data_IF_143963298774
#
_entry.id   IF_143963298774
#
_cell.length_a   1.000
_cell.length_b   1.000
_cell.length_c   1.000
_cell.angle_alpha   90.00
_cell.angle_beta   90.00
_cell.angle_gamma   90.00
#
_symmetry.space_group_name_H-M   'P 1'
#
loop_
_entity.id
_entity.type
_entity.pdbx_description
1 polymer ?
#
# COMPACT_ATOMS: atom_id res chain seq x y z
N UNK A 1 -4.84 22.00 -18.32
CA UNK A 1 -4.96 20.29 -18.43
C UNK A 1 -4.65 19.29 -17.74
N UNK A 2 -3.06 19.70 -17.22
CA UNK A 2 -2.10 18.90 -16.48
C UNK A 2 -2.86 18.87 -14.78
N UNK A 3 -3.38 19.97 -14.61
CA UNK A 3 -3.91 20.05 -12.78
C UNK A 3 -5.14 19.46 -12.53
N UNK A 4 -5.90 19.15 -13.84
CA UNK A 4 -7.33 18.58 -13.95
C UNK A 4 -7.57 17.37 -13.79
N UNK A 5 -6.67 16.57 -14.86
CA UNK A 5 -6.21 15.53 -14.71
C UNK A 5 -5.24 15.03 -12.95
N UNK A 6 -4.54 15.69 -12.70
CA UNK A 6 -4.07 15.37 -11.48
C UNK A 6 -5.19 15.59 -10.18
N UNK A 7 -5.83 16.30 -10.14
CA UNK A 7 -6.92 15.97 -9.62
C UNK A 7 -7.78 15.18 -9.35
N UNK A 8 -8.06 14.55 -10.31
CA UNK A 8 -8.99 13.95 -10.79
C UNK A 8 -8.30 12.29 -10.38
N UNK A 9 -7.01 11.87 -10.51
CA UNK A 9 -6.40 11.12 -10.42
C UNK A 9 -6.20 11.00 -8.74
N UNK A 10 -5.58 12.51 -7.69
CA UNK A 10 -5.96 12.47 -6.86
C UNK A 10 -7.66 11.58 -5.86
N UNK A 11 -8.66 12.03 -6.14
CA UNK A 11 -9.38 11.81 -6.07
C UNK A 11 -9.98 10.56 -6.18
N UNK A 12 -9.70 9.89 -7.35
CA UNK A 12 -9.91 8.57 -7.39
C UNK A 12 -8.92 7.75 -6.55
N UNK A 13 -7.51 7.93 -6.35
CA UNK A 13 -6.93 7.32 -5.59
C UNK A 13 -7.28 7.13 -4.06
N UNK A 14 -7.99 8.19 -3.34
CA UNK A 14 -8.72 8.49 -2.34
C UNK A 14 -9.64 7.89 -1.81
N UNK A 15 -10.22 7.16 -3.29
CA UNK A 15 -11.33 6.27 -3.45
C UNK A 15 -10.71 4.98 -2.64
N UNK A 16 -9.77 4.82 -3.92
CA UNK A 16 -8.58 3.22 -3.63
C UNK A 16 -8.17 3.04 -2.11
N UNK A 17 -7.79 4.13 -1.71
CA UNK A 17 -7.51 4.10 -0.37
C UNK A 17 -8.55 3.53 0.70
N UNK A 18 -9.90 4.34 0.65
CA UNK A 18 -10.94 4.27 1.48
C UNK A 18 -11.42 2.99 1.51
N UNK A 19 -11.83 2.32 0.09
CA UNK A 19 -12.20 0.97 -0.19
C UNK A 19 -11.52 -0.27 0.16
N UNK A 20 -10.28 -0.05 0.27
CA UNK A 20 -8.85 -0.79 0.66
C UNK A 20 -9.26 -0.97 2.65
N UNK A 21 -9.35 0.28 2.72
CA UNK A 21 -9.38 0.26 4.37
C UNK A 21 -10.73 -0.49 5.24
N UNK A 22 -12.27 0.15 3.72
CA UNK A 22 -13.02 -0.36 4.66
C UNK A 22 -13.39 -2.01 4.42
N UNK A 23 -12.44 -2.76 3.30
CA UNK A 23 -12.68 -4.06 2.97
C UNK A 23 -11.13 -5.18 4.52
N UNK A 24 -10.88 -4.46 4.71
CA UNK A 24 -9.80 -4.86 6.00
C UNK A 24 -10.45 -4.51 7.15
N UNK A 25 -10.68 -3.57 7.39
CA UNK A 25 -11.66 -3.47 8.46
C UNK A 25 -13.28 -4.08 9.10
N UNK A 26 -13.99 -4.42 7.47
CA UNK A 26 -15.05 -5.23 7.79
C UNK A 26 -14.48 -6.65 7.35
N UNK A 27 -13.60 -7.38 7.25
CA UNK A 27 -12.75 -8.35 7.41
C UNK A 27 -12.91 -8.91 9.17
N UNK A 28 -11.84 -7.23 9.24
CA UNK A 28 -11.57 -7.68 11.01
C UNK A 28 -12.55 -7.32 12.00
N UNK A 29 -13.90 -6.76 11.59
CA UNK A 29 -15.18 -6.86 12.47
C UNK A 29 -15.65 -8.18 12.47
N UNK A 30 -16.15 -8.49 11.09
CA UNK A 30 -17.29 -9.49 10.64
C UNK A 30 -17.06 -10.70 10.21
N UNK A 31 -15.82 -10.93 9.93
CA UNK A 31 -14.89 -12.44 9.60
C UNK A 31 -15.13 -12.23 8.14
N UNK A 32 -14.00 -12.56 7.26
CA UNK A 32 -14.14 -12.68 5.92
C UNK A 32 -14.99 -13.39 5.03
N UNK A 33 -15.76 -12.32 4.21
CA UNK A 33 -16.83 -13.03 3.58
C UNK A 33 -18.32 -12.77 4.45
N UNK A 34 -18.72 -12.64 5.34
CA UNK A 34 -19.78 -12.53 6.03
C UNK A 34 -20.35 -11.08 5.90
N UNK A 35 -20.13 -10.16 5.46
CA UNK A 35 -21.03 -9.17 5.16
C UNK A 35 -21.11 -8.78 3.48
N UNK A 36 -22.07 -7.78 3.27
CA UNK A 36 -22.73 -7.21 1.83
C UNK A 36 -21.87 -6.41 1.34
N UNK A 37 -21.61 -5.81 -0.09
CA UNK A 37 -20.60 -5.10 -0.40
C UNK A 37 -21.39 -3.39 0.16
N UNK A 38 -22.57 -3.31 0.06
CA UNK A 38 -22.95 -1.94 0.89
C UNK A 38 -22.72 -2.00 2.20
N UNK A 39 -22.41 -2.78 3.04
CA UNK A 39 -21.97 -2.66 3.91
C UNK A 39 -20.53 -2.08 4.03
N UNK A 40 -19.60 -2.53 3.02
CA UNK A 40 -18.15 -2.27 2.89
C UNK A 40 -18.03 -0.88 2.83
N UNK A 41 -18.95 -0.46 1.83
CA UNK A 41 -19.39 1.07 1.01
C UNK A 41 -19.75 1.96 2.31
N UNK A 42 -21.01 1.67 3.10
CA UNK A 42 -20.91 2.55 4.32
C UNK A 42 -19.83 2.76 5.14
N UNK A 43 -18.54 1.66 5.38
CA UNK A 43 -17.70 2.13 6.04
C UNK A 43 -16.64 2.82 5.47
N UNK A 44 -16.36 2.61 4.24
CA UNK A 44 -15.64 3.51 3.05
C UNK A 44 -16.08 5.41 3.43
N UNK A 45 -17.35 5.47 3.09
CA UNK A 45 -18.10 6.63 3.39
C UNK A 45 -17.61 6.99 5.27
N UNK A 46 -17.83 6.38 5.92
CA UNK A 46 -17.71 6.82 7.21
C UNK A 46 -16.35 7.40 7.43
N UNK A 47 -15.32 6.21 6.72
CA UNK A 47 -13.79 6.64 6.77
C UNK A 47 -13.63 7.97 6.32
N UNK A 48 -14.48 8.29 5.24
CA UNK A 48 -14.24 9.43 4.55
C UNK A 48 -14.59 10.49 4.93
N UNK A 49 -15.60 10.54 5.90
CA UNK A 49 -16.05 11.59 6.68
C UNK A 49 -15.21 11.90 7.95
N UNK A 50 -14.56 11.16 8.42
CA UNK A 50 -13.45 11.25 9.72
C UNK A 50 -12.30 11.55 9.03
N UNK A 51 -11.96 11.02 8.21
CA UNK A 51 -10.31 12.06 7.28
C UNK A 51 -10.82 13.34 7.36
N UNK A 52 -12.29 13.49 6.60
CA UNK A 52 -12.76 15.02 6.01
C UNK A 52 -12.43 15.82 7.51
N UNK A 53 -13.47 15.09 8.42
CA UNK A 53 -13.24 15.93 9.53
C UNK A 53 -11.67 16.15 10.40
N UNK A 54 -10.95 14.93 10.07
CA UNK A 54 -9.27 15.75 10.61
C UNK A 54 -8.73 16.92 10.15
N UNK A 55 -9.03 17.11 8.55
CA UNK A 55 -8.64 17.95 8.01
C UNK A 55 -9.09 19.74 8.13
N UNK A 56 -10.45 19.33 8.72
CA UNK A 56 -11.21 20.77 9.08
C UNK A 56 -10.57 21.08 10.60
N UNK A 57 -9.97 20.13 11.48
CA UNK A 57 -9.76 20.60 12.57
C UNK A 57 -8.31 21.53 12.96
N UNK A 58 -7.29 21.32 11.64
CA UNK A 58 -6.39 22.14 11.21
C UNK A 58 -5.27 21.52 10.82
N UNK A 59 -4.46 22.35 10.59
CA UNK A 59 -2.79 21.27 9.41
C UNK A 59 -2.13 20.97 10.33
N UNK A 60 -1.63 21.54 11.43
CA UNK A 60 -1.12 20.73 12.17
C UNK A 60 -1.48 19.42 12.99
N UNK A 61 -2.59 19.17 12.92
CA UNK A 61 -2.86 17.90 13.29
C UNK A 61 -2.84 16.88 12.21
N UNK A 62 -2.88 17.33 10.77
CA UNK A 62 -2.68 16.37 9.44
C UNK A 62 -0.91 16.46 9.93
N UNK A 63 -0.25 17.32 10.05
CA UNK A 63 1.24 16.83 10.14
C UNK A 63 1.56 15.91 10.88
N UNK A 64 1.28 16.23 12.11
CA UNK A 64 1.35 15.00 13.39
C UNK A 64 0.73 13.76 12.99
N UNK A 65 -0.39 13.41 12.12
CA UNK A 65 -0.80 12.29 12.17
C UNK A 65 -0.12 11.36 10.73
N UNK A 66 0.34 12.40 9.90
CA UNK A 66 1.19 12.22 8.41
C UNK A 66 2.28 11.32 8.82
N UNK A 67 3.47 11.62 9.81
CA UNK A 67 4.41 11.52 10.80
C UNK A 67 3.72 10.07 11.16
N UNK A 68 3.00 10.29 11.83
CA UNK A 68 3.03 9.11 13.17
C UNK A 68 2.26 7.81 12.34
N UNK A 69 1.25 8.26 11.11
CA UNK A 69 0.95 7.08 9.77
C UNK A 69 2.62 6.61 9.18
N UNK A 70 3.19 7.25 9.09
CA UNK A 70 4.45 6.91 8.56
C UNK A 70 5.42 5.96 9.28
N UNK A 71 5.24 6.35 10.65
CA UNK A 71 6.15 5.75 11.77
C UNK A 71 5.56 4.10 11.77
N UNK A 72 4.14 3.81 12.35
CA UNK A 72 3.17 2.70 11.72
C UNK A 72 3.41 2.15 10.96
N UNK A 73 3.47 2.88 9.55
CA UNK A 73 3.93 1.59 8.45
C UNK A 73 4.93 1.22 8.18
N UNK A 74 6.15 2.08 8.56
CA UNK A 74 7.67 1.29 8.77
C UNK A 74 8.10 0.52 10.17
N UNK A 75 7.07 0.70 11.20
CA UNK A 75 7.24 -0.34 12.21
C UNK A 75 6.26 -2.15 12.04
N UNK A 76 4.90 -1.79 11.46
CA UNK A 76 4.28 -3.16 10.35
C UNK A 76 4.86 -4.06 9.39
N UNK A 77 5.54 -3.01 8.74
CA UNK A 77 6.30 -3.26 7.50
C UNK A 77 7.26 -3.93 7.82
N UNK A 78 8.24 -3.76 9.09
CA UNK A 78 9.61 -4.33 9.85
C UNK A 78 8.82 -5.69 10.47
N UNK A 79 8.02 -5.83 11.47
CA UNK A 79 7.26 -6.42 12.07
C UNK A 79 6.75 -7.81 10.94
N UNK A 80 6.41 -7.36 9.64
CA UNK A 80 5.98 -8.48 8.99
C UNK A 80 7.27 -9.05 8.24
N UNK A 81 8.04 -8.28 7.75
CA UNK A 81 9.18 -8.80 7.09
C UNK A 81 10.03 -9.83 8.25
N UNK A 82 10.24 -9.35 9.67
CA UNK A 82 10.61 -10.58 10.09
C UNK A 82 10.03 -11.79 10.68
N UNK A 83 8.20 -11.27 10.54
CA UNK A 83 7.14 -12.65 10.63
C UNK A 83 7.59 -13.44 9.26
N UNK A 84 8.25 -13.29 8.15
CA UNK A 84 8.35 -14.15 7.53
C UNK A 84 9.32 -14.61 7.56
N UNK A 85 10.64 -14.10 8.09
CA UNK A 85 11.68 -14.74 8.38
C UNK A 85 11.92 -15.63 9.65
N UNK A 86 10.92 -15.46 10.66
CA UNK A 86 10.89 -16.66 11.63
C UNK A 86 9.48 -17.64 11.77
N UNK A 87 8.27 -17.32 10.79
CA UNK A 87 7.37 -17.96 9.98
C UNK A 87 7.62 -18.93 10.76
N UNK A 88 6.61 -19.99 11.02
CA UNK A 88 6.77 -21.27 11.56
C UNK A 88 5.79 -22.51 10.34
N UNK A 89 6.06 -23.11 10.12
CA UNK A 89 6.08 -23.68 8.75
C UNK A 89 4.89 -24.79 8.34
N UNK A 90 3.30 -24.27 9.27
CA UNK A 90 2.81 -25.18 10.11
C UNK A 90 1.16 -24.79 9.41
N UNK A 91 1.28 -23.19 8.78
CA UNK A 91 -0.12 -22.93 8.35
C UNK A 91 -0.56 -22.85 7.00
N UNK A 92 -1.43 -23.20 6.48
CA UNK A 92 -1.72 -23.23 5.00
C UNK A 92 -1.12 -22.64 3.83
N UNK A 93 -0.31 -23.18 2.81
CA UNK A 93 0.41 -22.49 2.00
C UNK A 93 1.71 -21.75 2.24
N UNK A 94 2.58 -21.63 3.65
CA UNK A 94 3.52 -21.33 3.77
C UNK A 94 4.37 -22.39 4.45
N UNK A 95 5.12 -22.52 3.61
CA UNK A 95 6.49 -23.53 3.26
C UNK A 95 7.64 -22.82 4.35
N UNK A 96 7.49 -21.83 4.70
CA UNK A 96 8.62 -21.16 5.40
C UNK A 96 10.08 -20.45 3.95
N UNK A 97 11.15 -19.59 4.42
CA UNK A 97 12.07 -19.33 3.36
C UNK A 97 12.61 -20.11 2.68
N UNK A 98 12.52 -21.24 1.39
CA UNK A 98 13.31 -22.04 0.83
C UNK A 98 13.44 -21.91 -0.66
N UNK A 99 14.24 -21.94 -1.07
CA UNK A 99 15.08 -21.94 -2.66
C UNK A 99 14.00 -22.92 -3.42
N UNK A 100 13.95 -24.26 -3.04
CA UNK A 100 13.06 -24.75 -3.87
C UNK A 100 11.63 -24.25 -4.18
N UNK A 101 10.84 -23.36 -2.97
CA UNK A 101 10.15 -22.43 -3.44
C UNK A 101 10.12 -21.63 -4.50
N UNK A 102 10.91 -20.78 -4.25
CA UNK A 102 11.50 -19.64 -4.53
C UNK A 102 11.60 -20.17 -6.35
N UNK A 103 12.13 -21.03 -6.65
CA UNK A 103 12.29 -21.71 -8.07
C UNK A 103 11.62 -21.61 -8.51
N UNK A 104 10.33 -22.26 -7.97
CA UNK A 104 8.67 -22.37 -8.64
C UNK A 104 8.15 -21.37 -8.75
N UNK A 105 8.36 -20.50 -7.88
CA UNK A 105 7.77 -19.37 -7.92
C UNK A 105 8.30 -17.93 -9.05
N UNK A 106 9.27 -18.69 -9.80
CA UNK A 106 10.29 -17.35 -10.70
C UNK A 106 9.77 -17.22 -11.65
N UNK A 107 8.90 -17.89 -12.32
CA UNK A 107 7.95 -18.42 -13.99
C UNK A 107 6.61 -17.46 -13.43
N UNK A 108 6.25 -16.54 -14.15
CA UNK A 108 4.37 -15.81 -14.38
C UNK A 108 3.67 -17.33 -15.02
N UNK A 109 2.87 -17.44 -13.69
CA UNK A 109 1.79 -18.13 -13.72
C UNK A 109 0.26 -17.63 -13.80
N UNK A 110 0.29 -16.97 -14.83
CA UNK A 110 -1.64 -16.17 -14.92
C UNK A 110 -2.50 -17.16 -14.95
N UNK A 111 -3.52 -16.57 -14.35
CA UNK A 111 -4.92 -17.35 -14.19
C UNK A 111 -5.96 -16.98 -15.22
N UNK A 112 -6.87 -17.76 -16.26
CA UNK A 112 -7.58 -17.41 -17.38
C UNK A 112 -7.83 -15.58 -17.42
N UNK A 113 -8.27 -15.14 -16.00
CA UNK A 113 -8.33 -13.64 -16.49
C UNK A 113 -7.78 -12.66 -15.81
N UNK A 114 -6.18 -13.00 -15.78
CA UNK A 114 -5.08 -11.97 -15.59
C UNK A 114 -4.06 -12.03 -16.97
N UNK A 115 -3.51 -10.99 -17.02
CA UNK A 115 -1.98 -10.60 -17.84
C UNK A 115 -1.76 -9.99 -17.76
N UNK A 116 -0.38 -9.81 -17.99
CA UNK A 116 0.57 -9.10 -17.47
C UNK A 116 -0.05 -7.64 -17.51
N UNK A 117 -0.64 -6.92 -18.36
CA UNK A 117 -0.84 -5.37 -18.40
C UNK A 117 -1.88 -5.24 -17.38
N UNK A 118 -2.92 -6.54 -16.98
CA UNK A 118 -3.69 -6.10 -15.99
C UNK A 118 -3.04 -6.39 -14.45
N UNK A 119 -2.29 -6.95 -14.36
CA UNK A 119 -1.72 -7.20 -13.29
C UNK A 119 -0.73 -5.83 -12.71
N UNK A 120 -0.29 -5.69 -14.11
CA UNK A 120 0.60 -4.00 -13.64
C UNK A 120 -0.02 -3.23 -13.83
N UNK A 121 -1.39 -2.87 -14.13
CA UNK A 121 -2.53 -1.75 -13.94
C UNK A 121 -3.17 -1.81 -12.03
N UNK A 122 -3.04 -3.13 -11.71
CA UNK A 122 -3.67 -3.21 -10.48
C UNK A 122 -2.18 -2.57 -9.57
N UNK A 123 -1.38 -3.08 -9.88
CA UNK A 123 0.13 -2.63 -8.99
C UNK A 123 0.73 -1.35 -9.26
N UNK A 124 0.27 -0.40 -10.65
CA UNK A 124 0.61 1.11 -10.73
C UNK A 124 -0.11 1.87 -10.07
N UNK A 125 -1.10 1.91 -8.98
CA UNK A 125 -1.68 2.91 -7.88
C UNK A 125 -0.43 2.93 -6.90
N UNK A 126 0.07 1.80 -6.83
CA UNK A 126 0.87 1.47 -5.52
C UNK A 126 2.58 2.36 -5.88
N UNK A 127 2.81 2.42 -7.05
CA UNK A 127 4.14 3.51 -7.78
C UNK A 127 3.79 4.67 -7.92
N UNK A 128 2.67 5.15 -7.56
CA UNK A 128 2.17 6.70 -7.46
C UNK A 128 2.74 7.46 -6.61
N UNK A 129 1.95 8.67 -6.78
CA UNK A 129 2.08 9.90 -5.05
C UNK A 129 3.67 10.50 -5.03
N UNK A 130 4.54 10.29 -6.47
CA UNK A 130 5.98 10.94 -6.45
C UNK A 130 5.71 12.51 -6.15
N UNK A 131 5.00 12.69 -6.69
CA UNK A 131 4.70 14.63 -6.38
C UNK A 131 4.45 15.26 -4.76
N UNK A 132 3.81 14.19 -4.51
CA UNK A 132 3.28 14.44 -2.84
C UNK A 132 4.52 15.34 -1.98
N UNK A 133 5.16 14.97 -2.37
CA UNK A 133 6.62 15.86 -2.12
C UNK A 133 6.88 17.64 -2.36
N UNK A 134 6.24 17.53 -3.58
CA UNK A 134 6.44 18.85 -4.56
C UNK A 134 4.96 19.71 -3.74
N UNK A 135 4.32 19.05 -3.54
CA UNK A 135 2.51 19.44 -2.89
C UNK A 135 3.14 20.39 -1.56
N UNK A 136 4.06 19.67 -0.87
CA UNK A 136 4.59 20.56 0.34
C UNK A 136 5.70 21.85 -0.25
N UNK A 137 6.29 21.50 -0.83
CA UNK A 137 6.96 22.69 -1.07
C UNK A 137 7.48 24.18 -0.92
N UNK A 138 5.73 24.93 -0.40
CA UNK A 138 5.98 25.91 0.48
C UNK A 138 6.14 25.98 1.94
N UNK A 139 6.63 24.92 2.61
CA UNK A 139 7.31 24.66 3.69
C UNK A 139 8.60 24.03 4.10
N UNK A 140 9.07 23.97 2.72
CA UNK A 140 10.51 23.90 2.83
C UNK A 140 11.78 24.91 2.75
N UNK A 141 12.91 24.87 3.46
CA UNK A 141 13.71 25.69 3.92
C UNK A 141 14.67 25.75 2.38
N UNK A 142 14.35 25.26 1.44
CA UNK A 142 15.42 24.58 0.28
C UNK A 142 14.65 24.02 -0.91
N UNK A 143 13.64 24.22 -1.29
CA UNK A 143 12.86 23.65 -2.13
C UNK A 143 13.48 22.92 -3.24
N UNK A 144 14.26 23.57 -4.10
CA UNK A 144 14.91 23.35 -5.31
C UNK A 144 16.16 22.29 -5.14
N UNK A 145 16.30 21.83 -4.04
CA UNK A 145 17.61 21.20 -3.73
C UNK A 145 16.80 19.97 -3.01
N UNK A 146 15.71 19.97 -1.96
CA UNK A 146 15.05 19.18 -1.13
C UNK A 146 14.00 18.20 -2.23
N UNK A 147 13.54 18.79 -2.78
CA UNK A 147 12.44 18.33 -3.83
C UNK A 147 13.37 17.08 -4.67
N UNK A 148 13.76 17.11 -5.10
CA UNK A 148 14.71 16.38 -6.18
C UNK A 148 15.29 15.40 -5.52
N UNK A 149 16.09 15.49 -4.56
CA UNK A 149 16.64 14.28 -3.43
C UNK A 149 15.64 13.37 -2.85
N UNK A 150 14.49 14.48 -1.74
CA UNK A 150 14.10 13.26 -0.95
C UNK A 150 12.98 12.31 -2.25
N UNK A 151 12.66 12.81 -2.93
CA UNK A 151 11.50 12.20 -3.67
C UNK A 151 12.32 11.17 -4.93
N UNK A 152 13.89 11.24 -5.23
CA UNK A 152 14.41 10.22 -5.87
C UNK A 152 15.23 9.07 -4.27
N UNK A 153 15.55 9.89 -2.99
CA UNK A 153 15.38 8.60 -2.20
C UNK A 153 14.53 7.93 -2.11
N UNK A 154 13.17 8.61 -2.05
CA UNK A 154 12.01 7.89 -1.26
C UNK A 154 11.77 6.95 -2.74
N UNK A 155 11.29 7.20 -4.12
CA UNK A 155 11.59 6.20 -4.58
C UNK A 155 12.82 4.81 -4.84
N UNK A 156 13.69 5.26 -4.68
CA UNK A 156 14.79 3.94 -4.71
C UNK A 156 14.70 3.45 -3.32
N UNK A 157 14.18 3.94 -1.88
CA UNK A 157 13.50 3.13 -1.26
C UNK A 157 12.47 2.29 -1.07
N UNK A 158 11.51 3.01 -1.75
CA UNK A 158 10.38 2.20 -2.19
C UNK A 158 10.83 0.56 -3.10
N UNK A 159 11.65 1.26 -4.09
CA UNK A 159 11.64 0.19 -4.71
C UNK A 159 12.42 -1.33 -4.14
N UNK A 160 13.48 -0.86 -3.19
CA UNK A 160 14.16 -1.82 -2.13
C UNK A 160 13.25 -2.86 -1.65
N UNK A 161 11.79 -2.32 -0.62
CA UNK A 161 10.98 -2.43 -0.38
C UNK A 161 10.05 -3.38 -0.87
N UNK A 162 9.50 -2.96 -1.60
CA UNK A 162 8.97 -3.76 -3.15
C UNK A 162 9.51 -5.05 -3.61
N UNK A 163 10.55 -5.23 -4.29
CA UNK A 163 11.38 -6.16 -4.42
C UNK A 163 11.62 -7.18 -3.36
N UNK A 164 11.96 -6.60 -1.98
CA UNK A 164 12.23 -7.37 -0.56
C UNK A 164 11.14 -7.84 -0.52
N UNK A 165 9.88 -7.58 -0.05
CA UNK A 165 8.66 -8.37 -0.35
C UNK A 165 8.42 -9.39 -1.17
N UNK A 166 8.68 -9.27 -2.50
CA UNK A 166 8.28 -9.82 -3.30
C UNK A 166 8.98 -11.29 -3.57
N UNK A 167 10.44 -11.33 -2.96
CA UNK A 167 11.54 -12.35 -2.81
C UNK A 167 10.96 -12.85 -1.49
N UNK A 168 10.75 -12.39 -0.61
CA UNK A 168 10.13 -13.22 0.68
C UNK A 168 9.50 -13.60 0.15
N UNK A 169 8.21 -13.10 -0.36
CA UNK A 169 6.94 -14.27 -0.19
C UNK A 169 7.02 -14.81 -1.28
N UNK A 170 7.74 -14.69 -2.25
CA UNK A 170 7.62 -16.16 -3.30
C UNK A 170 9.05 -17.18 -3.19
N UNK A 171 9.80 -17.16 -1.91
CA UNK A 171 10.54 -17.94 -1.04
C UNK A 171 9.38 -18.26 -0.18
N UNK A 172 8.97 -18.21 0.01
CA UNK A 172 8.21 -18.73 1.69
C UNK A 172 6.51 -18.91 1.55
N UNK A 173 5.79 -18.91 0.55
CA UNK A 173 4.36 -19.28 0.34
C UNK A 173 4.66 -20.25 -1.06
N UNK A 174 3.93 -21.33 -0.71
CA UNK A 174 3.36 -22.13 -2.37
C UNK A 174 2.32 -21.32 -3.05
N UNK A 175 2.68 -21.67 -4.37
CA UNK A 175 1.54 -21.09 -5.41
C UNK A 175 0.63 -21.96 -5.75
N UNK A 176 0.56 -23.40 -5.53
CA UNK A 176 -0.13 -24.48 -5.62
C UNK A 176 -1.52 -24.22 -4.18
N UNK A 177 -1.32 -23.45 -3.46
CA UNK A 177 -2.33 -23.70 -1.93
C UNK A 177 -3.23 -22.59 -2.29
#
# INVERSE_FOLDING_TARGET
AIGVIFYAANVSGCVVYLLGFSAELCDLLYGEGNYGDWFRILWACVGLVGVTAVIYIGPELYAKTAVTAFCITVLVLSLTFLSFCIGYSNANGYTGVKSSTFDANWGPNYTDDFDFPTVFSIFFPAVTGIMAGANMSGVLKNPSKSIPKGTLLATVGSIFVYFGFAMIIAASNDSDV
#
